data_IF_622931431389
#
_entry.id   IF_622931431389
#
_cell.length_a   1.000
_cell.length_b   1.000
_cell.length_c   1.000
_cell.angle_alpha   90.00
_cell.angle_beta   90.00
_cell.angle_gamma   90.00
#
_symmetry.space_group_name_H-M   'P 1'
#
loop_
_entity.id
_entity.type
_entity.pdbx_description
1 polymer ?
#
# COMPACT_ATOMS: atom_id res chain seq x y z
N UNK A 1 10.09 -2.43 4.99
CA UNK A 1 8.47 -1.86 5.97
C UNK A 1 7.99 -3.63 5.94
N UNK A 2 6.94 -3.60 6.72
CA UNK A 2 6.22 -5.27 7.11
C UNK A 2 4.85 -4.73 6.33
N UNK A 3 4.55 -4.01 5.90
CA UNK A 3 3.66 -3.11 4.84
C UNK A 3 3.78 -1.82 4.39
N UNK A 4 2.53 -1.38 3.85
CA UNK A 4 2.34 -0.35 3.14
C UNK A 4 0.65 0.19 2.96
N UNK A 5 0.42 1.49 3.31
CA UNK A 5 -1.00 2.08 3.11
C UNK A 5 -1.26 2.95 2.17
N UNK A 6 -1.59 2.37 1.30
CA UNK A 6 -1.71 3.58 0.12
C UNK A 6 -3.05 4.43 0.69
N UNK A 7 -2.87 5.70 1.03
CA UNK A 7 -4.61 6.99 0.64
C UNK A 7 -4.40 7.43 -0.88
N UNK A 8 -5.50 6.93 -1.61
CA UNK A 8 -5.85 7.19 -2.29
C UNK A 8 -6.41 9.06 -2.13
N UNK A 9 -6.10 9.87 -2.41
CA UNK A 9 -6.57 11.23 -2.46
C UNK A 9 -7.72 11.75 -3.64
N UNK A 10 -7.25 11.71 -4.74
CA UNK A 10 -8.15 11.40 -5.90
C UNK A 10 -8.32 9.86 -6.27
N UNK A 11 -9.75 9.70 -7.00
CA UNK A 11 -9.93 8.49 -8.16
C UNK A 11 -8.88 7.36 -8.68
N UNK A 12 -8.30 6.73 -8.21
CA UNK A 12 -7.19 6.05 -8.94
C UNK A 12 -8.08 5.14 -9.92
N UNK A 13 -7.98 5.51 -11.44
CA UNK A 13 -8.64 4.68 -12.77
C UNK A 13 -7.78 3.42 -12.67
N UNK A 14 -8.64 2.46 -13.52
CA UNK A 14 -8.41 1.40 -14.10
C UNK A 14 -7.52 0.37 -13.06
N UNK A 15 -8.03 0.21 -12.11
CA UNK A 15 -7.77 -0.33 -10.79
C UNK A 15 -8.62 -1.01 -10.44
N UNK A 16 -9.74 -1.60 -10.60
CA UNK A 16 -11.19 -2.16 -10.44
C UNK A 16 -11.43 -3.32 -11.12
N UNK A 17 -10.53 -4.02 -11.44
CA UNK A 17 -10.23 -5.10 -11.77
C UNK A 17 -10.81 -6.23 -10.80
N UNK A 18 -10.30 -6.47 -9.75
CA UNK A 18 -10.43 -7.15 -8.62
C UNK A 18 -10.55 -6.35 -7.09
N UNK A 19 -11.57 -6.69 -6.34
CA UNK A 19 -11.22 -6.29 -5.21
C UNK A 19 -10.75 -6.77 -3.44
N UNK A 20 -10.09 -5.90 -2.89
CA UNK A 20 -9.35 -5.25 -3.29
C UNK A 20 -8.07 -5.35 -4.38
N UNK A 21 -7.72 -4.36 -5.15
CA UNK A 21 -6.61 -4.43 -6.31
C UNK A 21 -6.10 -5.45 -5.60
N UNK A 22 -5.21 -6.42 -6.42
CA UNK A 22 -3.82 -6.47 -5.95
C UNK A 22 -2.36 -5.82 -5.85
N UNK A 23 -1.51 -6.08 -5.29
CA UNK A 23 -0.33 -5.76 -4.87
C UNK A 23 0.21 -5.05 -6.27
N UNK A 24 0.45 -6.04 -7.49
CA UNK A 24 0.97 -5.91 -8.75
C UNK A 24 0.03 -5.09 -9.43
N UNK A 25 -1.20 -4.87 -9.06
CA UNK A 25 -2.14 -3.69 -9.87
C UNK A 25 -1.52 -2.35 -9.35
N UNK A 26 -1.67 -1.77 -8.28
CA UNK A 26 -1.11 -0.65 -7.52
C UNK A 26 0.28 -0.33 -8.00
N UNK A 27 1.08 -0.86 -7.88
CA UNK A 27 2.65 -1.14 -8.24
C UNK A 27 3.05 -0.45 -9.47
N UNK A 28 2.42 -0.89 -10.68
CA UNK A 28 2.53 -1.78 -12.08
C UNK A 28 3.14 0.10 -12.31
N UNK A 29 2.63 0.88 -12.17
CA UNK A 29 2.80 2.41 -13.02
C UNK A 29 3.99 2.73 -12.31
N UNK A 30 4.39 2.79 -11.44
CA UNK A 30 5.10 3.58 -10.28
C UNK A 30 6.91 2.50 -10.40
N UNK A 31 6.62 1.20 -10.89
CA UNK A 31 7.83 0.35 -11.43
C UNK A 31 7.84 1.06 -13.02
N UNK A 32 6.38 0.88 -13.78
CA UNK A 32 7.30 1.20 -15.29
C UNK A 32 7.65 2.57 -15.70
N UNK A 33 7.26 3.56 -14.34
CA UNK A 33 7.65 5.13 -14.52
C UNK A 33 9.25 5.22 -13.60
N UNK A 34 9.74 4.22 -13.12
CA UNK A 34 10.97 3.96 -12.67
C UNK A 34 11.92 3.25 -13.54
N UNK A 35 11.26 2.36 -14.05
CA UNK A 35 12.31 1.58 -15.30
C UNK A 35 12.02 2.37 -16.24
N UNK A 36 11.40 3.16 -16.83
CA UNK A 36 11.58 4.43 -17.96
C UNK A 36 12.78 5.65 -17.85
N UNK A 37 12.49 6.19 -16.25
CA UNK A 37 13.38 7.27 -16.15
C UNK A 37 14.17 7.17 -15.29
N UNK A 38 14.47 5.99 -14.74
CA UNK A 38 15.91 5.88 -13.24
C UNK A 38 16.80 5.46 -14.53
N UNK A 39 18.03 5.51 -14.35
CA UNK A 39 18.54 4.82 -14.60
C UNK A 39 19.36 3.82 -13.73
N UNK A 40 18.58 3.42 -12.61
CA UNK A 40 18.48 2.05 -11.98
C UNK A 40 17.20 1.26 -12.02
N UNK A 41 17.41 0.05 -13.35
CA UNK A 41 17.04 -0.65 -13.60
C UNK A 41 16.17 -1.84 -12.59
N UNK A 42 15.12 -2.05 -12.38
CA UNK A 42 14.29 -2.98 -11.25
C UNK A 42 14.13 -4.13 -12.35
N UNK A 43 14.32 -5.29 -12.27
CA UNK A 43 14.24 -6.88 -12.41
C UNK A 43 12.31 -7.20 -12.66
N UNK A 44 11.94 -7.85 -13.69
CA UNK A 44 10.46 -8.20 -13.59
C UNK A 44 9.87 -8.99 -11.98
N UNK A 45 11.25 -9.44 -11.75
CA UNK A 45 11.08 -10.23 -10.20
C UNK A 45 10.39 -9.85 -9.27
N UNK A 46 10.79 -8.34 -9.26
CA UNK A 46 10.14 -7.15 -8.23
C UNK A 46 8.60 -7.34 -8.23
N UNK A 47 7.99 -7.11 -9.68
CA UNK A 47 6.20 -7.45 -9.61
C UNK A 47 6.02 -8.86 -9.58
N UNK A 48 6.13 -10.19 -9.68
CA UNK A 48 6.23 -11.55 -9.23
C UNK A 48 6.29 -11.50 -7.80
N UNK A 49 6.90 -10.43 -7.08
CA UNK A 49 7.49 -10.85 -5.28
C UNK A 49 6.34 -10.12 -5.01
N UNK A 50 5.68 -8.96 -6.02
CA UNK A 50 4.69 -7.96 -5.05
C UNK A 50 3.11 -9.37 -5.19
N UNK A 51 3.10 -10.09 -6.11
CA UNK A 51 2.19 -11.59 -5.67
C UNK A 51 1.70 -11.86 -4.48
N UNK A 52 2.90 -11.34 -3.38
CA UNK A 52 3.21 -12.55 -2.62
C UNK A 52 2.56 -11.23 -1.19
N UNK A 53 2.59 -10.18 -1.56
CA UNK A 53 1.88 -9.03 -0.48
C UNK A 53 0.08 -9.20 -0.82
N UNK A 54 -0.27 -9.52 0.89
CA UNK A 54 -1.26 -9.72 0.93
C UNK A 54 -2.24 -8.59 1.69
N UNK A 55 -3.27 -8.52 0.66
CA UNK A 55 -4.39 -7.51 1.36
C UNK A 55 -4.51 -7.37 2.81
N UNK A 56 -4.78 -6.48 3.41
CA UNK A 56 -4.35 -6.15 5.31
C UNK A 56 -5.75 -5.06 5.36
N UNK A 57 -5.34 -4.75 6.99
CA UNK A 57 -6.72 -3.97 7.53
C UNK A 57 -5.98 -2.60 7.74
N UNK A 58 -6.21 -1.72 7.47
CA UNK A 58 -7.76 -0.85 6.80
C UNK A 58 -7.36 -1.06 5.72
N UNK A 59 -8.16 -1.91 4.91
CA UNK A 59 -8.68 -1.26 3.26
C UNK A 59 -10.15 -0.72 3.01
N UNK A 60 -9.97 0.19 2.98
CA UNK A 60 -12.05 0.91 2.79
C UNK A 60 -11.53 1.47 1.09
N UNK A 61 -11.88 1.32 0.02
CA UNK A 61 -12.07 2.11 -1.04
C UNK A 61 -13.53 1.92 -1.29
N UNK A 62 -13.64 3.66 -1.91
CA UNK A 62 -15.36 3.66 -2.41
C UNK A 62 -15.11 4.18 -3.92
N UNK A 63 -15.93 4.09 -4.58
CA UNK A 63 -16.36 4.31 -5.86
C UNK A 63 -16.56 5.94 -5.94
N UNK A 64 -15.44 6.63 -6.84
CA UNK A 64 -15.61 8.07 -7.09
C UNK A 64 -16.05 8.18 -8.78
N UNK A 65 -16.91 8.94 -9.34
CA UNK A 65 -17.21 9.34 -10.29
C UNK A 65 -16.49 11.07 -10.41
N UNK A 66 -15.76 11.57 -11.17
CA UNK A 66 -15.51 12.73 -11.87
C UNK A 66 -15.91 12.74 -13.36
N UNK A 67 -16.52 13.98 -13.48
CA UNK A 67 -17.55 14.28 -14.80
C UNK A 67 -16.30 15.66 -15.27
N UNK A 68 -15.78 14.89 -16.42
CA UNK A 68 -15.23 16.44 -17.14
C UNK A 68 -15.49 16.46 -18.91
N UNK A 69 -14.90 17.57 -19.23
CA UNK A 69 -16.02 18.12 -20.37
C UNK A 69 -14.33 18.40 -21.47
N UNK A 70 -14.00 17.50 -22.05
CA UNK A 70 -13.47 17.72 -22.83
C UNK A 70 -13.70 17.86 -24.47
N UNK A 71 -13.30 19.38 -25.18
CA UNK A 71 -13.75 19.12 -26.43
C UNK A 71 -15.50 19.60 -26.72
N UNK A 72 -16.01 20.28 -25.56
CA UNK A 72 -17.82 20.28 -25.61
C UNK A 72 -18.21 18.95 -25.53
N UNK A 73 -17.71 17.39 -25.18
CA UNK A 73 -18.11 16.37 -24.83
C UNK A 73 -17.93 15.88 -23.28
N UNK A 74 -19.57 15.79 -22.42
CA UNK A 74 -19.13 15.17 -21.30
C UNK A 74 -18.86 13.86 -21.61
N UNK A 75 -17.59 13.36 -20.40
CA UNK A 75 -17.13 12.01 -19.66
C UNK A 75 -16.92 12.16 -18.73
N UNK A 76 -17.45 11.08 -18.03
CA UNK A 76 -17.65 10.30 -17.06
C UNK A 76 -16.32 9.88 -16.48
N UNK A 77 -15.41 9.86 -15.47
CA UNK A 77 -14.53 8.98 -15.16
C UNK A 77 -14.87 8.06 -13.66
N UNK A 78 -14.55 6.91 -13.55
CA UNK A 78 -15.14 5.98 -12.40
C UNK A 78 -13.54 5.59 -11.64
N UNK A 79 -13.36 5.80 -10.60
CA UNK A 79 -12.44 5.47 -9.70
C UNK A 79 -12.20 5.09 -8.08
N UNK A 80 -11.62 4.35 -7.74
CA UNK A 80 -11.23 4.28 -6.52
C UNK A 80 -10.69 5.28 -6.04
N UNK A 81 -11.00 5.80 -4.51
CA UNK A 81 -10.26 6.63 -3.34
C UNK A 81 -10.60 6.01 -2.30
N UNK A 82 -9.56 6.39 -1.12
CA UNK A 82 -9.61 5.76 0.03
C UNK A 82 -8.56 5.49 0.61
N UNK A 83 -8.66 4.22 1.14
CA UNK A 83 -7.03 3.14 1.61
C UNK A 83 -7.34 1.85 1.01
N UNK A 84 -6.02 1.47 0.75
CA UNK A 84 -5.49 0.41 0.34
C UNK A 84 -4.24 0.12 0.99
N UNK A 85 -4.87 -1.13 2.05
CA UNK A 85 -3.05 -1.92 2.69
C UNK A 85 -2.69 -2.81 2.20
N UNK A 86 -1.36 -3.40 2.29
CA UNK A 86 -0.66 -4.80 2.18
C UNK A 86 0.23 -4.44 3.05
N UNK A 87 0.58 -6.07 3.15
CA UNK A 87 1.48 -6.82 4.20
C UNK A 87 2.35 -7.31 3.40
N UNK A 88 3.46 -6.94 3.90
CA UNK A 88 4.67 -7.42 3.03
C UNK A 88 4.96 -9.07 3.09
N UNK A 89 4.51 -9.77 1.94
CA UNK A 89 5.67 -11.12 2.67
C UNK A 89 7.00 -11.14 2.79
N UNK A 90 7.18 -12.37 3.30
CA UNK A 90 8.72 -13.01 3.67
C UNK A 90 9.80 -12.26 2.60
N UNK A 91 9.83 -11.06 2.51
CA UNK A 91 10.84 -10.63 1.21
C UNK A 91 12.46 -10.68 1.55
N UNK A 92 13.34 -10.75 0.77
CA UNK A 92 14.68 -10.67 0.85
C UNK A 92 14.93 -9.39 1.19
N UNK A 93 16.38 -8.58 2.13
CA UNK A 93 16.20 -7.52 2.60
C UNK A 93 16.33 -6.22 1.45
N UNK A 94 17.30 -6.84 0.75
CA UNK A 94 17.13 -6.26 -0.59
C UNK A 94 15.56 -5.81 -1.36
N UNK A 95 15.31 -7.02 -1.68
CA UNK A 95 13.94 -6.89 -2.38
C UNK A 95 13.02 -6.02 -1.72
N UNK A 96 12.65 -6.14 -0.35
CA UNK A 96 12.02 -5.18 1.06
C UNK A 96 12.24 -3.88 0.51
N UNK A 97 13.77 -3.59 0.38
CA UNK A 97 14.37 -2.18 0.09
C UNK A 97 13.46 -1.57 -0.96
N UNK A 98 13.79 -1.97 -2.21
CA UNK A 98 13.24 -1.78 -3.61
C UNK A 98 11.68 -1.74 -3.11
N UNK A 99 11.05 -2.34 -2.83
CA UNK A 99 9.72 -2.68 -2.85
C UNK A 99 8.93 -1.20 -1.89
N UNK A 100 9.21 -0.90 -0.80
CA UNK A 100 9.37 0.03 -0.07
C UNK A 100 9.86 1.55 -0.34
N UNK A 101 10.49 1.48 -1.37
CA UNK A 101 11.22 2.73 -2.54
C UNK A 101 10.21 2.77 -3.82
N UNK A 102 9.87 2.10 -3.89
CA UNK A 102 8.57 2.08 -5.05
C UNK A 102 7.46 2.48 -4.45
N UNK A 103 6.95 1.86 -3.46
CA UNK A 103 5.59 2.36 -2.77
C UNK A 103 6.26 3.92 -1.84
N UNK A 104 6.98 4.78 -1.87
CA UNK A 104 7.85 5.89 -1.79
C UNK A 104 7.44 6.65 -2.93
N UNK A 105 8.09 5.87 -3.64
CA UNK A 105 7.77 6.55 -5.51
C UNK A 105 6.47 6.47 -5.65
N UNK A 106 5.32 5.66 -5.54
CA UNK A 106 3.82 6.31 -6.17
C UNK A 106 3.21 7.42 -5.35
N UNK A 107 3.79 7.98 -4.35
CA UNK A 107 3.76 9.17 -4.23
C UNK A 107 3.56 10.38 -5.22
N UNK A 108 4.74 10.54 -6.13
CA UNK A 108 5.23 11.21 -6.91
C UNK A 108 4.48 10.59 -8.15
N UNK A 109 4.62 9.16 -8.62
CA UNK A 109 4.02 8.65 -10.03
C UNK A 109 2.49 8.82 -10.36
N UNK A 110 1.98 8.36 -8.73
CA UNK A 110 0.58 8.22 -8.66
C UNK A 110 -0.04 7.05 -9.17
N UNK A 111 -1.27 6.67 -9.00
CA UNK A 111 -2.09 5.26 -8.95
C UNK A 111 -2.74 5.14 -10.43
N UNK A 112 -2.76 4.05 -10.99
CA UNK A 112 -3.53 3.95 -11.73
C UNK A 112 -3.38 5.03 -13.36
N UNK A 113 -4.72 5.12 -14.38
CA UNK A 113 -4.34 6.38 -15.23
C UNK A 113 -4.86 7.52 -15.16
N UNK A 114 -4.31 8.32 -16.03
CA UNK A 114 -4.61 10.00 -15.97
C UNK A 114 -4.01 10.83 -15.35
N UNK A 115 -3.30 10.48 -14.52
CA UNK A 115 -2.45 11.04 -13.75
C UNK A 115 -1.85 12.65 -13.70
N UNK A 116 -1.64 12.72 -14.71
CA UNK A 116 -1.36 14.09 -15.69
C UNK A 116 -2.87 14.99 -15.39
N UNK A 117 -3.80 14.45 -15.45
CA UNK A 117 -4.93 15.16 -14.51
C UNK A 117 -5.15 15.22 -13.65
N UNK A 118 -4.35 15.12 -12.87
CA UNK A 118 -4.84 14.66 -11.08
C UNK A 118 -5.53 13.81 -10.43
N UNK A 119 -6.00 12.77 -11.61
CA UNK A 119 -5.93 10.96 -10.74
C UNK A 119 -5.30 10.55 -10.21
N UNK A 120 -5.12 9.83 -9.35
CA UNK A 120 -4.83 8.43 -8.40
C UNK A 120 -3.35 9.19 -7.94
N UNK A 121 -4.19 10.41 -7.13
CA UNK A 121 -3.13 11.12 -6.21
C UNK A 121 -2.89 10.32 -4.92
N UNK A 122 -1.40 10.27 -4.27
CA UNK A 122 -1.89 9.53 -3.35
C UNK A 122 -0.65 9.64 -2.15
N UNK A 123 -1.23 9.31 -1.40
CA UNK A 123 -0.42 9.52 0.16
C UNK A 123 0.41 7.71 0.81
N UNK A 124 1.85 8.05 1.07
CA UNK A 124 1.95 6.69 1.06
C UNK A 124 2.28 6.64 2.58
N UNK A 125 1.91 5.57 3.08
CA UNK A 125 2.58 5.66 5.16
C UNK A 125 3.06 3.92 5.08
N UNK A 126 4.07 3.64 4.89
CA UNK A 126 4.72 2.89 5.63
C UNK A 126 4.74 2.24 7.00
N UNK A 127 4.39 1.02 7.22
CA UNK A 127 4.37 0.49 8.32
C UNK A 127 5.30 -0.78 8.99
N UNK A 128 5.92 -0.52 9.73
CA UNK A 128 6.57 -2.05 11.00
C UNK A 128 5.04 -2.08 11.45
N UNK A 129 5.65 -3.99 11.25
CA UNK A 129 4.31 -4.25 12.65
C UNK A 129 4.96 -5.06 13.93
N UNK A 130 4.55 -3.56 14.78
CA UNK A 130 4.44 -3.51 16.06
C UNK A 130 4.59 -4.90 16.45
N UNK A 131 5.75 -5.19 17.59
CA UNK A 131 5.27 -6.41 18.35
C UNK A 131 5.16 -6.60 19.35
N UNK A 132 3.99 -6.72 19.68
CA UNK A 132 2.61 -6.03 21.12
C UNK A 132 4.02 -6.97 21.97
N UNK A 133 5.03 -6.28 22.68
CA UNK A 133 5.46 -6.64 23.72
C UNK A 133 4.49 -6.77 24.54
N UNK A 134 3.77 -8.22 24.76
CA UNK A 134 2.90 -8.66 26.11
C UNK A 134 4.07 -8.62 27.53
N UNK A 135 3.57 -7.40 28.09
CA UNK A 135 3.87 -7.29 29.29
C UNK A 135 2.96 -8.22 30.24
N UNK A 136 3.34 -9.20 30.63
CA UNK A 136 2.78 -9.75 31.39
C UNK A 136 4.26 -11.15 32.09
N UNK A 137 5.43 -10.27 32.24
CA UNK A 137 5.95 -11.14 33.58
C UNK A 137 6.70 -10.47 34.70
N UNK A 138 5.89 -10.39 35.64
CA UNK A 138 6.15 -9.74 37.30
C UNK A 138 4.83 -9.28 38.05
N UNK A 139 4.10 -10.69 38.58
CA UNK A 139 3.36 -10.60 39.71
C UNK A 139 3.67 -11.99 39.76
N UNK A 140 4.19 -12.73 40.10
CA UNK A 140 4.39 -13.91 40.56
C UNK A 140 5.55 -13.96 41.97
N UNK A 141 5.64 -13.72 43.28
CA UNK A 141 6.27 -13.80 44.36
C UNK A 141 5.52 -12.52 45.54
N UNK A 142 5.07 -12.51 46.16
CA UNK A 142 4.92 -12.80 47.58
C UNK A 142 3.62 -12.91 48.64
N UNK A 143 3.37 -14.19 48.43
CA UNK A 143 1.93 -14.17 50.07
C UNK A 143 2.17 -15.78 50.26
N UNK A 144 2.78 -16.80 50.83
CA UNK A 144 2.54 -17.79 51.71
C UNK A 144 3.71 -17.76 52.45
N UNK A 145 3.43 -17.69 53.86
CA UNK A 145 3.68 -18.18 54.85
C UNK A 145 3.28 -17.08 55.99
N UNK A 146 2.92 -17.88 57.68
CA UNK A 146 2.41 -17.04 59.15
C UNK A 146 1.20 -16.64 59.10
N UNK A 147 0.54 -17.54 59.87
CA UNK A 147 0.94 -18.32 61.19
C UNK A 147 -0.21 -18.93 61.85
N UNK A 148 -0.10 -20.65 61.96
CA UNK A 148 -0.83 -21.00 62.77
C UNK A 148 0.03 -20.04 64.42
N UNK A 149 -1.65 -20.67 64.78
CA UNK A 149 -2.40 -20.75 66.00
C UNK A 149 -3.16 -20.89 66.85
#
# INVERSE_FOLDING_TARGET
AKGVTFRLITPALGIEREFPPSAPVIFRRAFRAWNKFSNIKLPELIMNRLLWAEPAFPTCLQSDAVELTFKGKRQVLVGYRGLISYKFGRFLAQEGKIIAGLARYVEFSGIGGKTSMGFGITKVRLWRSRVMKNKNSKDTSIHSTKHLE
#
